data_IF_316540167615
#
_entry.id   IF_316540167615
#
_cell.length_a   1.000
_cell.length_b   1.000
_cell.length_c   1.000
_cell.angle_alpha   90.00
_cell.angle_beta   90.00
_cell.angle_gamma   90.00
#
_symmetry.space_group_name_H-M   'P 1'
#
loop_
_entity.id
_entity.type
_entity.pdbx_description
1 polymer ?
#
# COMPACT_ATOMS: atom_id res chain seq x y z
N UNK A 1 21.56 -8.80 -55.41
CA UNK A 1 20.27 -8.98 -54.41
C UNK A 1 20.60 -8.18 -53.28
N UNK A 2 20.42 -6.91 -53.34
CA UNK A 2 20.62 -5.85 -52.24
C UNK A 2 20.50 -6.44 -50.69
N UNK A 3 20.47 -6.45 -49.39
CA UNK A 3 20.16 -5.96 -48.34
C UNK A 3 19.47 -4.56 -48.25
N UNK A 4 18.56 -4.20 -47.66
CA UNK A 4 17.91 -3.24 -47.52
C UNK A 4 17.60 -3.03 -46.04
N UNK A 5 18.66 -2.40 -44.97
CA UNK A 5 18.61 -1.86 -43.88
C UNK A 5 16.73 -1.25 -43.66
N UNK A 6 16.22 -1.36 -43.27
CA UNK A 6 14.27 -0.83 -42.63
C UNK A 6 14.55 -1.02 -40.78
N UNK A 7 14.52 0.73 -40.61
CA UNK A 7 14.62 0.49 -39.05
C UNK A 7 13.62 0.23 -38.60
N UNK A 8 13.40 -0.45 -37.36
CA UNK A 8 12.65 -0.87 -36.66
C UNK A 8 12.12 0.28 -35.75
N UNK A 9 10.53 1.24 -36.27
CA UNK A 9 10.26 2.16 -35.67
C UNK A 9 9.07 1.90 -34.77
N UNK A 10 9.91 1.21 -33.32
CA UNK A 10 8.68 1.28 -32.44
C UNK A 10 8.59 2.70 -32.13
N UNK A 11 7.23 3.31 -33.06
CA UNK A 11 6.27 4.44 -32.86
C UNK A 11 5.97 4.01 -31.10
N UNK A 12 5.99 4.86 -30.00
CA UNK A 12 5.44 5.07 -28.84
C UNK A 12 4.21 5.70 -29.60
N UNK A 13 2.77 5.12 -29.86
CA UNK A 13 1.99 5.35 -29.80
C UNK A 13 1.38 5.17 -28.26
N UNK A 14 1.62 6.43 -27.87
CA UNK A 14 0.53 6.63 -26.73
C UNK A 14 -0.87 6.15 -27.16
N UNK A 15 -1.57 5.14 -27.13
CA UNK A 15 -3.05 5.31 -27.90
C UNK A 15 -3.74 6.19 -27.23
N UNK A 16 -4.51 7.19 -28.20
CA UNK A 16 -5.54 7.96 -27.87
C UNK A 16 -6.57 7.85 -27.15
N UNK A 17 -6.64 8.28 -26.06
CA UNK A 17 -8.24 8.06 -25.41
C UNK A 17 -9.12 7.80 -26.07
N UNK A 18 -10.14 6.81 -26.15
CA UNK A 18 -11.31 6.06 -26.69
C UNK A 18 -11.79 7.11 -26.70
N UNK A 19 -12.58 8.39 -27.91
CA UNK A 19 -13.37 9.43 -27.45
C UNK A 19 -14.51 9.13 -26.70
N UNK A 20 -15.00 8.13 -26.53
CA UNK A 20 -16.45 7.67 -25.13
C UNK A 20 -15.88 8.08 -23.83
N UNK A 21 -14.27 8.23 -23.85
CA UNK A 21 -13.75 8.39 -22.22
C UNK A 21 -13.57 10.23 -22.00
N UNK A 22 -13.61 11.00 -23.18
CA UNK A 22 -13.15 12.13 -23.06
C UNK A 22 -13.90 13.13 -22.60
N UNK A 23 -13.85 14.08 -21.93
CA UNK A 23 -14.57 15.29 -21.33
C UNK A 23 -15.52 15.58 -22.05
N UNK A 24 -17.10 15.65 -22.00
CA UNK A 24 -18.07 16.39 -22.73
C UNK A 24 -17.78 18.32 -22.41
N UNK A 25 -18.00 18.71 -23.56
CA UNK A 25 -18.33 20.13 -23.39
C UNK A 25 -19.61 20.37 -21.96
N UNK A 26 -19.29 21.49 -21.11
CA UNK A 26 -20.04 21.67 -20.07
C UNK A 26 -20.07 23.20 -19.83
N UNK A 27 -21.54 23.18 -19.51
CA UNK A 27 -21.12 24.88 -18.83
C UNK A 27 -20.54 25.65 -17.45
N UNK A 28 -19.87 26.74 -17.44
CA UNK A 28 -19.12 26.92 -16.37
C UNK A 28 -19.80 27.30 -15.39
N UNK A 29 -20.91 26.39 -15.02
CA UNK A 29 -21.97 26.93 -13.95
C UNK A 29 -22.05 25.68 -12.78
N UNK A 30 -22.22 25.96 -12.04
CA UNK A 30 -22.61 24.58 -10.99
C UNK A 30 -23.30 23.66 -11.56
N UNK A 31 -24.78 23.85 -11.98
CA UNK A 31 -25.10 22.94 -12.46
C UNK A 31 -24.15 22.40 -13.80
N UNK A 32 -23.59 23.13 -14.46
CA UNK A 32 -22.71 22.38 -15.70
C UNK A 32 -21.33 21.09 -14.87
N UNK A 33 -21.22 21.98 -13.51
CA UNK A 33 -20.67 20.95 -12.96
C UNK A 33 -20.97 19.77 -12.43
N UNK A 34 -22.08 19.35 -12.28
CA UNK A 34 -22.57 18.30 -11.78
C UNK A 34 -23.04 17.22 -12.14
N UNK A 35 -23.35 17.97 -13.51
CA UNK A 35 -23.42 17.38 -15.39
C UNK A 35 -21.55 16.52 -15.36
N UNK A 36 -21.05 17.37 -15.09
CA UNK A 36 -19.64 16.78 -15.77
C UNK A 36 -19.08 16.31 -14.65
N UNK A 37 -19.18 16.23 -12.92
CA UNK A 37 -19.07 15.22 -12.08
C UNK A 37 -20.12 13.92 -12.59
N UNK A 38 -21.00 13.86 -12.70
CA UNK A 38 -21.77 12.24 -12.97
C UNK A 38 -21.16 12.11 -14.37
N UNK A 39 -20.67 12.37 -15.68
CA UNK A 39 -19.86 12.35 -16.71
C UNK A 39 -18.59 11.24 -16.00
N UNK A 40 -18.00 11.93 -15.61
CA UNK A 40 -16.69 11.73 -14.92
C UNK A 40 -16.90 10.48 -14.35
N UNK A 41 -17.64 10.65 -13.14
CA UNK A 41 -18.27 8.82 -12.05
C UNK A 41 -18.33 8.15 -13.38
N UNK A 42 -19.12 8.85 -14.78
CA UNK A 42 -19.60 7.16 -15.36
C UNK A 42 -18.40 6.92 -16.46
N UNK A 43 -17.69 7.24 -16.34
CA UNK A 43 -16.27 6.48 -17.35
C UNK A 43 -14.87 6.61 -16.28
N UNK A 44 -14.89 7.25 -15.71
CA UNK A 44 -14.00 6.72 -14.41
C UNK A 44 -14.25 5.50 -13.95
N UNK A 45 -15.02 4.77 -13.56
CA UNK A 45 -15.71 3.93 -12.97
C UNK A 45 -14.86 2.66 -14.35
N UNK A 46 -14.59 3.34 -15.19
CA UNK A 46 -14.36 2.20 -16.43
C UNK A 46 -12.49 1.81 -16.49
N UNK A 47 -12.26 3.33 -16.18
CA UNK A 47 -10.82 3.28 -16.28
C UNK A 47 -10.07 3.00 -15.12
N UNK A 48 -10.73 2.92 -14.03
CA UNK A 48 -9.81 2.47 -12.88
C UNK A 48 -9.89 1.35 -12.32
N UNK A 49 -11.39 0.39 -13.15
CA UNK A 49 -11.46 -1.12 -12.59
C UNK A 49 -10.39 -1.75 -13.49
N UNK A 50 -10.18 -1.35 -14.69
CA UNK A 50 -9.01 -1.91 -16.02
C UNK A 50 -7.57 -1.14 -15.34
N UNK A 51 -7.32 -0.33 -14.71
CA UNK A 51 -6.16 0.03 -14.23
C UNK A 51 -5.88 -0.65 -12.98
N UNK A 52 -6.50 -1.07 -11.75
CA UNK A 52 -6.83 -1.85 -10.87
C UNK A 52 -6.74 -3.41 -11.23
N UNK A 53 -7.19 -3.90 -12.60
CA UNK A 53 -7.15 -5.00 -12.61
C UNK A 53 -5.75 -5.74 -13.07
N UNK A 54 -5.09 -4.44 -13.79
CA UNK A 54 -3.52 -5.02 -14.26
C UNK A 54 -2.46 -4.67 -13.21
N UNK A 55 -2.84 -3.94 -11.95
CA UNK A 55 -2.15 -3.99 -10.81
C UNK A 55 -2.38 -4.79 -10.25
N UNK A 56 -3.48 -5.51 -10.13
CA UNK A 56 -3.88 -6.97 -9.24
C UNK A 56 -3.22 -7.86 -9.80
N UNK A 57 -3.26 -7.99 -10.98
CA UNK A 57 -2.94 -9.06 -11.96
C UNK A 57 -0.89 -9.68 -11.55
N UNK A 58 -0.85 -8.09 -11.70
CA UNK A 58 0.86 -7.54 -11.54
C UNK A 58 1.20 -8.21 -10.01
N UNK A 59 0.38 -7.52 -9.05
CA UNK A 59 1.01 -7.81 -8.19
C UNK A 59 0.35 -9.72 -7.21
N UNK A 60 -0.26 -9.94 -8.14
CA UNK A 60 -0.50 -12.06 -7.70
C UNK A 60 0.34 -12.65 -8.36
N UNK A 61 1.21 -12.07 -9.50
CA UNK A 61 1.95 -12.94 -10.23
C UNK A 61 2.97 -11.76 -11.19
N UNK A 62 3.87 -11.60 -10.42
CA UNK A 62 5.06 -10.64 -10.80
C UNK A 62 5.89 -10.97 -12.00
N UNK A 63 5.54 -10.63 -13.63
CA UNK A 63 6.31 -11.06 -14.38
C UNK A 63 6.68 -9.89 -15.05
N UNK A 64 7.38 -9.81 -16.42
CA UNK A 64 7.34 -8.61 -17.06
C UNK A 64 6.28 -8.29 -18.35
N UNK A 65 5.68 -9.39 -18.18
CA UNK A 65 4.41 -9.11 -19.15
C UNK A 65 3.19 -8.84 -18.38
N UNK A 66 3.33 -8.79 -16.92
CA UNK A 66 2.46 -8.41 -16.28
C UNK A 66 2.70 -6.47 -15.78
N UNK A 67 3.94 -6.69 -15.74
CA UNK A 67 4.81 -5.06 -15.52
C UNK A 67 3.77 -4.55 -16.84
N UNK A 68 4.39 -4.38 -17.83
CA UNK A 68 4.34 -3.61 -19.09
C UNK A 68 2.34 -3.59 -19.14
N UNK A 69 1.79 -4.69 -18.61
CA UNK A 69 0.44 -4.27 -19.21
C UNK A 69 -0.15 -3.48 -17.98
N UNK A 70 0.68 -3.69 -16.62
CA UNK A 70 0.72 -2.52 -14.99
C UNK A 70 0.42 -1.06 -16.33
N UNK A 71 2.16 -0.67 -16.42
CA UNK A 71 2.25 0.05 -16.98
C UNK A 71 1.56 0.69 -18.04
N UNK A 72 1.14 0.29 -18.94
CA UNK A 72 0.01 0.68 -19.79
C UNK A 72 -1.00 1.08 -19.42
N UNK A 73 -1.93 0.31 -18.22
CA UNK A 73 -2.94 0.71 -17.90
C UNK A 73 -2.89 1.97 -17.17
N UNK A 74 -1.95 1.93 -16.39
CA UNK A 74 -1.49 3.34 -16.07
C UNK A 74 -1.63 4.79 -16.72
N UNK A 75 -0.80 4.01 -17.62
CA UNK A 75 -0.73 5.58 -18.75
C UNK A 75 -1.68 5.66 -19.62
N UNK A 76 -2.86 4.76 -19.27
CA UNK A 76 -4.19 5.41 -19.95
C UNK A 76 -4.90 6.01 -19.27
N UNK A 77 -5.04 5.35 -17.60
CA UNK A 77 -5.75 6.52 -16.51
C UNK A 77 -4.75 7.63 -16.45
N UNK A 78 -3.49 8.14 -16.54
CA UNK A 78 -2.91 9.15 -16.71
C UNK A 78 -3.70 10.29 -17.99
N UNK A 79 -3.57 9.62 -18.79
CA UNK A 79 -4.42 10.56 -20.00
C UNK A 79 -5.40 10.92 -19.68
N UNK A 80 -6.23 9.76 -19.30
CA UNK A 80 -7.88 10.34 -18.63
C UNK A 80 -7.98 10.96 -17.75
N UNK A 81 -6.94 10.83 -16.53
CA UNK A 81 -6.87 12.00 -15.57
C UNK A 81 -6.71 13.32 -15.99
N UNK A 82 -5.56 13.34 -16.72
CA UNK A 82 -5.03 15.11 -17.85
C UNK A 82 -6.22 15.67 -18.38
N UNK A 83 -6.95 14.75 -18.87
CA UNK A 83 -8.00 15.46 -20.11
C UNK A 83 -9.27 15.76 -19.42
N UNK A 84 -9.43 15.46 -17.93
CA UNK A 84 -10.57 15.55 -17.20
C UNK A 84 -10.17 16.59 -16.32
N UNK A 85 -8.91 16.26 -15.63
CA UNK A 85 -8.56 17.53 -14.88
C UNK A 85 -8.55 18.62 -15.55
N UNK A 86 -7.53 18.88 -16.71
CA UNK A 86 -7.34 20.10 -17.31
C UNK A 86 -8.78 20.85 -18.15
N UNK A 87 -9.98 20.06 -18.22
CA UNK A 87 -10.64 20.57 -18.72
C UNK A 87 -11.79 20.89 -17.37
N UNK A 88 -11.50 20.36 -15.82
CA UNK A 88 -12.02 21.12 -14.92
C UNK A 88 -11.51 22.02 -14.78
N UNK A 89 -9.85 22.37 -14.80
CA UNK A 89 -9.22 23.75 -14.37
C UNK A 89 -9.56 25.08 -15.40
N UNK A 90 -10.35 24.26 -16.77
CA UNK A 90 -10.78 25.43 -17.80
C UNK A 90 -11.87 25.60 -17.37
N UNK A 91 -13.00 24.89 -17.00
CA UNK A 91 -14.13 25.34 -16.67
C UNK A 91 -14.72 26.22 -15.68
N UNK A 92 -13.98 25.58 -14.52
CA UNK A 92 -14.29 25.52 -13.07
C UNK A 92 -13.40 26.53 -12.32
N UNK A 93 -11.76 26.20 -12.77
CA UNK A 93 -10.95 26.86 -12.12
C UNK A 93 -10.74 27.24 -10.88
N UNK A 94 -11.10 28.67 -10.04
CA UNK A 94 -11.44 28.62 -8.76
C UNK A 94 -12.53 28.60 -8.40
N UNK A 95 -13.41 28.95 -9.00
CA UNK A 95 -14.65 29.02 -8.97
C UNK A 95 -15.46 28.23 -8.21
N UNK A 96 -15.26 26.88 -8.72
CA UNK A 96 -15.66 25.38 -7.59
C UNK A 96 -15.45 25.58 -6.06
N UNK A 97 -14.94 26.54 -5.81
CA UNK A 97 -14.71 27.21 -4.34
C UNK A 97 -16.19 27.18 -3.49
N UNK A 98 -16.37 28.28 -4.53
CA UNK A 98 -17.98 28.74 -4.44
C UNK A 98 -19.15 28.08 -4.35
N UNK A 99 -18.84 27.13 -4.96
CA UNK A 99 -20.31 26.39 -5.33
C UNK A 99 -20.78 25.88 -4.21
N UNK A 100 -22.33 25.95 -4.14
CA UNK A 100 -23.35 25.59 -2.57
C UNK A 100 -22.92 24.51 -2.09
N UNK A 101 -23.38 23.32 -3.36
CA UNK A 101 -22.45 21.82 -2.92
C UNK A 101 -21.48 21.45 -2.09
N UNK A 102 -21.23 20.85 -1.06
CA UNK A 102 -19.81 20.60 -0.51
C UNK A 102 -19.10 19.62 -0.46
N UNK A 103 -20.60 18.54 -1.26
CA UNK A 103 -19.46 17.05 -1.94
C UNK A 103 -19.20 17.77 -3.55
N UNK A 104 -19.94 18.46 -4.31
CA UNK A 104 -19.44 18.95 -5.42
C UNK A 104 -18.03 19.52 -5.77
N UNK A 105 -17.64 20.47 -4.65
CA UNK A 105 -16.69 21.34 -4.17
C UNK A 105 -15.58 19.96 -4.11
N UNK A 106 -15.64 18.98 -3.26
CA UNK A 106 -14.91 17.83 -2.90
C UNK A 106 -14.40 17.41 -4.16
N UNK A 107 -15.30 16.87 -5.34
CA UNK A 107 -15.19 15.63 -6.64
C UNK A 107 -15.00 17.10 -7.34
N UNK A 108 -14.98 18.21 -7.87
CA UNK A 108 -14.77 18.99 -8.68
C UNK A 108 -13.17 20.08 -8.38
N UNK A 109 -12.94 19.58 -6.75
CA UNK A 109 -11.50 19.84 -6.51
C UNK A 109 -10.83 19.09 -6.77
N UNK A 110 -10.75 17.49 -6.35
CA UNK A 110 -10.45 16.32 -6.74
C UNK A 110 -9.93 15.79 -7.96
N UNK A 111 -10.91 16.23 -9.03
CA UNK A 111 -10.71 15.91 -10.17
C UNK A 111 -9.74 17.13 -11.33
N UNK A 112 -9.68 18.36 -10.10
CA UNK A 112 -8.69 19.36 -10.78
C UNK A 112 -7.13 18.94 -10.16
N UNK A 113 -6.84 18.34 -9.18
CA UNK A 113 -5.31 17.74 -8.65
C UNK A 113 -5.00 16.57 -10.28
N UNK A 114 -4.31 16.77 -10.40
CA UNK A 114 -3.82 15.97 -11.71
C UNK A 114 -2.55 14.64 -11.62
N UNK A 115 -1.78 14.94 -9.87
CA UNK A 115 -0.26 14.48 -9.66
C UNK A 115 0.12 14.17 -10.67
N UNK A 116 0.89 12.93 -11.07
CA UNK A 116 1.85 12.42 -11.77
C UNK A 116 1.19 12.94 -13.56
N UNK A 117 -0.06 12.65 -13.32
CA UNK A 117 -0.54 13.39 -15.02
C UNK A 117 -0.26 14.72 -15.28
N UNK A 118 0.38 15.98 -14.28
CA UNK A 118 1.17 16.60 -14.77
C UNK A 118 1.96 16.66 -15.57
N UNK A 119 3.01 15.95 -15.60
CA UNK A 119 4.44 15.22 -16.03
C UNK A 119 4.17 14.98 -17.51
N UNK A 120 5.29 15.72 -18.37
CA UNK A 120 5.27 15.07 -19.47
C UNK A 120 5.34 13.84 -20.04
N UNK A 121 5.08 13.10 -20.78
CA UNK A 121 4.40 11.52 -21.11
C UNK A 121 5.96 10.94 -20.90
N UNK A 122 7.25 11.34 -21.38
CA UNK A 122 8.19 10.58 -21.08
C UNK A 122 8.66 10.04 -19.63
N UNK A 123 8.36 11.75 -19.02
CA UNK A 123 8.76 11.50 -17.44
C UNK A 123 7.48 11.03 -16.62
N UNK A 124 6.17 10.66 -16.88
CA UNK A 124 5.23 9.52 -16.72
C UNK A 124 5.54 8.39 -16.88
N UNK A 125 5.90 7.99 -18.04
CA UNK A 125 6.41 6.37 -18.43
C UNK A 125 7.68 6.23 -17.13
N UNK A 126 8.50 7.08 -16.91
CA UNK A 126 9.81 7.25 -16.41
C UNK A 126 9.46 7.40 -14.89
N UNK A 127 8.31 7.92 -14.02
CA UNK A 127 7.79 7.76 -12.61
C UNK A 127 7.14 6.26 -12.79
N UNK A 128 6.03 6.00 -13.35
CA UNK A 128 5.43 4.35 -13.41
C UNK A 128 5.86 3.28 -13.36
N UNK A 129 7.25 3.49 -14.29
CA UNK A 129 8.64 2.19 -14.45
C UNK A 129 9.39 2.38 -12.99
N UNK A 130 9.67 3.34 -12.26
CA UNK A 130 9.99 3.80 -11.03
C UNK A 130 9.52 3.05 -10.24
N UNK A 131 8.51 3.02 -9.97
CA UNK A 131 7.19 2.52 -8.65
C UNK A 131 7.34 0.95 -9.07
N UNK A 132 6.88 0.54 -9.87
CA UNK A 132 7.26 -0.80 -10.81
C UNK A 132 8.43 -1.37 -10.27
N UNK A 133 9.34 -1.09 -10.48
CA UNK A 133 11.00 -1.38 -10.49
C UNK A 133 11.15 -1.08 -8.87
N UNK A 134 10.74 -0.71 -7.82
CA UNK A 134 10.31 -0.41 -6.28
C UNK A 134 9.77 -1.15 -5.93
N UNK A 135 8.68 -1.61 -6.27
CA UNK A 135 7.77 -2.50 -5.76
C UNK A 135 8.16 -3.91 -6.20
N UNK A 136 9.44 -4.31 -7.39
CA UNK A 136 9.95 -5.36 -7.76
C UNK A 136 10.85 -5.94 -6.75
N UNK A 137 11.76 -4.75 -6.65
CA UNK A 137 13.05 -5.00 -5.81
C UNK A 137 12.68 -4.99 -4.91
N UNK A 138 11.75 -4.40 -3.84
CA UNK A 138 11.40 -4.46 -2.51
C UNK A 138 10.28 -6.47 -2.92
N UNK A 139 9.65 -6.47 -3.23
CA UNK A 139 8.65 -8.13 -3.09
C UNK A 139 9.58 -9.35 -3.31
N UNK A 140 10.80 -9.21 -4.43
CA UNK A 140 11.90 -10.03 -4.82
C UNK A 140 12.93 -10.69 -3.88
N UNK A 141 13.81 -9.17 -3.17
CA UNK A 141 14.82 -9.10 -2.17
C UNK A 141 14.66 -10.48 -1.82
N UNK A 142 16.14 -11.00 -1.43
CA UNK A 142 16.62 -12.62 -0.71
C UNK A 142 17.80 -12.22 -0.59
N UNK A 143 17.75 -12.83 1.00
CA UNK A 143 19.06 -12.92 2.15
C UNK A 143 19.54 -14.41 1.08
N UNK A 144 21.07 -14.46 0.94
CA UNK A 144 21.46 -15.50 0.92
C UNK A 144 22.79 -16.04 1.45
N UNK A 145 22.73 -17.19 2.36
CA UNK A 145 23.44 -17.59 2.67
C UNK A 145 24.78 -18.02 2.00
N UNK A 146 26.33 -18.33 2.56
CA UNK A 146 27.69 -18.78 1.70
C UNK A 146 27.80 -20.34 1.49
N UNK A 147 26.43 -20.84 1.77
CA UNK A 147 26.14 -22.41 0.93
C UNK A 147 24.93 -21.95 -0.10
N UNK A 148 24.80 -21.02 -0.76
CA UNK A 148 23.66 -20.95 -2.01
C UNK A 148 22.05 -20.59 -0.83
N UNK A 149 21.90 -20.89 -0.27
CA UNK A 149 19.93 -21.28 0.64
C UNK A 149 19.91 -19.67 0.89
N UNK A 150 19.21 -19.11 0.17
CA UNK A 150 18.42 -17.96 0.23
C UNK A 150 17.06 -17.53 0.78
N UNK A 151 16.88 -17.26 1.58
CA UNK A 151 15.66 -16.47 2.62
C UNK A 151 14.89 -15.25 1.66
N UNK A 152 13.86 -15.24 1.36
CA UNK A 152 12.40 -14.80 1.25
C UNK A 152 12.25 -13.53 2.30
N UNK A 153 12.04 -12.10 2.32
CA UNK A 153 11.26 -11.64 3.20
C UNK A 153 10.41 -11.88 4.27
N UNK A 154 9.42 -12.78 3.30
CA UNK A 154 7.97 -13.81 3.68
C UNK A 154 7.91 -15.08 2.84
N UNK A 155 8.23 -16.07 3.75
CA UNK A 155 7.77 -16.17 5.03
C UNK A 155 9.52 -16.32 5.81
N UNK A 156 10.90 -16.10 5.19
CA UNK A 156 11.95 -16.62 5.96
C UNK A 156 12.65 -15.84 6.86
N UNK A 157 12.77 -14.76 6.46
CA UNK A 157 13.58 -13.55 7.15
C UNK A 157 12.31 -13.24 8.81
N UNK A 158 10.79 -12.92 8.07
CA UNK A 158 9.85 -12.57 8.91
C UNK A 158 9.86 -13.68 10.32
N UNK A 159 9.79 -14.72 10.09
CA UNK A 159 9.94 -15.79 10.64
C UNK A 159 11.35 -15.87 11.50
N UNK A 160 12.56 -15.79 11.15
CA UNK A 160 14.11 -15.37 11.83
C UNK A 160 13.04 -14.19 12.23
N UNK A 161 13.28 -13.51 12.25
CA UNK A 161 12.96 -12.09 13.11
C UNK A 161 12.16 -12.08 14.15
N UNK A 162 10.79 -13.02 14.07
CA UNK A 162 9.90 -12.75 15.48
C UNK A 162 10.12 -14.16 16.42
N UNK A 163 10.85 -15.08 15.60
CA UNK A 163 11.20 -16.50 16.49
C UNK A 163 12.39 -16.24 16.95
N UNK A 164 13.31 -15.85 16.37
CA UNK A 164 14.39 -16.16 16.80
C UNK A 164 15.16 -15.15 17.96
N UNK A 165 16.15 -16.05 18.81
CA UNK A 165 16.41 -15.28 19.89
C UNK A 165 18.16 -15.27 19.94
N UNK A 166 18.98 -15.19 18.40
CA UNK A 166 20.65 -15.87 18.57
C UNK A 166 20.64 -14.09 17.80
N UNK A 167 21.83 -13.48 18.24
CA UNK A 167 21.79 -12.17 18.32
C UNK A 167 22.70 -11.95 16.69
N UNK A 168 23.84 -13.12 16.62
CA UNK A 168 24.13 -12.87 15.62
C UNK A 168 23.24 -13.27 14.08
N UNK A 169 22.24 -13.95 14.47
CA UNK A 169 21.18 -14.43 13.14
C UNK A 169 20.06 -13.71 13.00
N UNK A 170 19.58 -12.78 14.37
CA UNK A 170 19.34 -11.52 14.02
C UNK A 170 19.92 -10.36 13.05
N UNK A 171 20.58 -10.44 12.92
CA UNK A 171 21.81 -9.02 12.51
C UNK A 171 22.20 -9.89 11.55
N UNK A 172 22.45 -10.81 11.06
CA UNK A 172 22.37 -10.98 9.31
C UNK A 172 21.41 -11.37 8.57
N UNK A 173 20.21 -11.63 9.37
CA UNK A 173 18.94 -11.49 9.17
C UNK A 173 18.85 -9.69 8.36
N UNK A 174 18.51 -9.64 9.71
CA UNK A 174 18.45 -7.76 9.34
C UNK A 174 19.28 -6.97 8.19
N UNK A 175 20.51 -6.93 8.89
CA UNK A 175 21.86 -6.11 7.92
C UNK A 175 21.37 -7.21 6.30
N UNK A 176 21.32 -8.12 5.87
CA UNK A 176 21.22 -8.43 4.91
C UNK A 176 19.99 -8.13 4.33
N UNK A 177 18.36 -8.11 4.62
CA UNK A 177 17.29 -7.40 3.99
C UNK A 177 18.07 -5.81 3.92
N UNK A 178 18.37 -5.28 4.90
CA UNK A 178 18.53 -3.58 4.43
C UNK A 178 19.37 -3.55 3.46
N UNK A 179 20.33 -3.93 3.39
CA UNK A 179 21.60 -4.33 2.39
C UNK A 179 21.04 -4.53 0.88
N UNK A 180 20.02 -5.91 0.50
CA UNK A 180 19.81 -6.48 -0.91
C UNK A 180 18.29 -5.96 -0.79
N UNK A 181 17.35 -5.15 -0.28
CA UNK A 181 16.43 -4.07 -0.58
C UNK A 181 16.77 -2.53 -0.69
N UNK A 182 17.44 -2.25 0.38
CA UNK A 182 17.82 -0.45 0.48
C UNK A 182 18.31 0.02 -0.39
N UNK A 183 19.80 -0.85 -0.32
CA UNK A 183 20.97 -0.24 -1.67
C UNK A 183 20.28 0.03 -2.49
N UNK A 184 19.80 -0.91 -3.54
CA UNK A 184 19.45 -0.55 -4.71
C UNK A 184 18.07 0.44 -5.21
N UNK A 185 17.02 0.34 -3.88
CA UNK A 185 15.73 1.32 -3.83
C UNK A 185 16.38 2.50 -3.61
N UNK A 186 17.70 3.21 -3.36
CA UNK A 186 18.28 4.50 -2.95
C UNK A 186 18.46 5.31 -3.98
N UNK A 187 19.09 5.15 -5.12
CA UNK A 187 18.95 5.57 -6.44
C UNK A 187 17.67 6.15 -7.64
N UNK A 188 16.66 5.10 -7.16
CA UNK A 188 15.67 5.12 -7.60
C UNK A 188 14.21 5.76 -6.42
N UNK A 189 14.81 6.26 -5.44
CA UNK A 189 13.85 6.51 -4.32
C UNK A 189 14.34 8.42 -4.77
N UNK A 190 15.21 8.49 -4.96
CA UNK A 190 16.07 9.76 -5.51
C UNK A 190 15.50 10.41 -6.31
N UNK A 191 14.92 9.83 -7.43
CA UNK A 191 14.31 10.36 -8.89
C UNK A 191 12.74 10.06 -8.39
N UNK A 192 12.45 9.01 -7.79
CA UNK A 192 11.11 9.56 -7.46
C UNK A 192 10.49 10.68 -6.67
N UNK A 193 11.22 10.81 -5.53
CA UNK A 193 10.89 11.96 -5.10
C UNK A 193 11.02 13.77 -6.26
N UNK A 194 12.08 13.55 -6.51
CA UNK A 194 11.77 14.56 -7.80
C UNK A 194 11.04 14.63 -8.72
N UNK A 195 10.68 13.47 -9.21
CA UNK A 195 9.22 13.58 -10.48
C UNK A 195 8.21 13.69 -9.38
N UNK A 196 7.83 13.09 -8.74
CA UNK A 196 6.71 13.55 -7.75
C UNK A 196 6.49 15.10 -7.19
N UNK A 197 7.62 15.50 -6.62
CA UNK A 197 7.35 16.88 -6.49
C UNK A 197 7.13 17.74 -7.73
N UNK A 198 7.74 17.45 -9.00
CA UNK A 198 7.63 18.43 -9.82
C UNK A 198 6.20 17.91 -10.59
N UNK A 199 5.38 17.11 -9.98
CA UNK A 199 4.12 16.81 -10.47
C UNK A 199 3.29 17.54 -9.57
N UNK A 200 3.57 17.54 -8.59
CA UNK A 200 2.32 18.10 -7.32
C UNK A 200 2.51 19.84 -7.28
N UNK A 201 3.96 20.23 -7.61
CA UNK A 201 4.35 21.61 -7.64
C UNK A 201 3.02 22.12 -8.55
N UNK A 202 2.60 21.35 -9.74
CA UNK A 202 1.81 21.95 -11.03
C UNK A 202 0.33 22.24 -10.40
N UNK A 203 0.11 21.36 -9.66
CA UNK A 203 -1.18 21.59 -8.69
C UNK A 203 -1.14 22.30 -7.73
N UNK A 204 -0.30 23.04 -7.39
CA UNK A 204 -0.03 24.28 -6.72
C UNK A 204 0.51 24.05 -5.37
N UNK A 205 0.88 22.52 -5.16
CA UNK A 205 1.65 22.18 -3.52
C UNK A 205 2.75 22.49 -3.39
N UNK A 206 3.61 22.59 -2.45
CA UNK A 206 5.12 22.85 -1.59
C UNK A 206 5.66 21.71 -2.28
N UNK A 207 5.43 20.31 -1.95
CA UNK A 207 5.98 19.28 -2.17
C UNK A 207 4.41 18.00 -2.28
N UNK A 208 5.02 17.36 -2.32
CA UNK A 208 4.00 15.50 -2.39
C UNK A 208 3.64 15.66 -1.26
N UNK A 209 4.57 15.72 0.18
CA UNK A 209 4.17 15.49 1.53
C UNK A 209 3.11 16.79 1.49
N UNK A 210 3.10 18.24 1.27
CA UNK A 210 1.97 18.98 1.33
C UNK A 210 0.69 18.36 0.37
N UNK A 211 0.64 17.32 -0.52
CA UNK A 211 -0.36 16.92 -1.09
C UNK A 211 -1.22 16.04 -0.14
N UNK A 212 -0.06 14.95 0.69
CA UNK A 212 -0.90 13.91 1.53
C UNK A 212 -0.86 14.58 2.62
N UNK A 213 -0.43 15.60 3.24
CA UNK A 213 -1.02 15.96 4.07
C UNK A 213 -2.60 16.99 4.19
N UNK A 214 -2.97 17.13 2.72
CA UNK A 214 -3.93 18.46 2.70
C UNK A 214 -5.68 17.11 2.97
N UNK A 215 -5.63 16.14 2.79
CA UNK A 215 -6.53 14.95 2.93
C UNK A 215 -6.75 14.97 4.25
N UNK A 216 -6.39 15.88 4.77
CA UNK A 216 -6.78 15.69 6.50
C UNK A 216 -7.60 17.03 6.89
N UNK A 217 -7.35 17.72 6.00
CA UNK A 217 -8.11 19.29 6.10
C UNK A 217 -8.25 20.28 7.25
N UNK A 218 -6.90 19.92 7.47
CA UNK A 218 -6.39 20.72 8.81
C UNK A 218 -5.02 21.40 8.61
N UNK A 219 -5.16 22.75 8.59
CA UNK A 219 -3.98 23.93 9.15
C UNK A 219 -3.17 23.61 10.42
N UNK A 220 -3.33 22.74 11.47
CA UNK A 220 -2.53 22.36 12.54
C UNK A 220 -2.35 20.84 12.40
N UNK A 221 -2.32 20.16 11.56
CA UNK A 221 -2.28 18.60 11.13
C UNK A 221 -0.85 18.05 12.42
N UNK A 222 0.31 18.73 11.63
CA UNK A 222 1.72 18.86 12.34
C UNK A 222 1.75 19.06 13.58
N UNK A 223 1.14 19.85 14.17
CA UNK A 223 0.95 20.13 15.44
C UNK A 223 0.40 19.13 16.27
N UNK A 224 -0.98 19.22 15.73
CA UNK A 224 -1.95 17.59 16.57
C UNK A 224 -1.43 16.62 16.37
N UNK A 225 -0.68 16.20 15.64
CA UNK A 225 0.09 14.93 15.65
C UNK A 225 1.49 15.17 16.85
N UNK A 226 2.19 16.04 16.86
CA UNK A 226 3.38 16.11 17.95
C UNK A 226 2.85 16.23 19.25
N UNK A 227 1.54 17.18 19.30
CA UNK A 227 0.92 17.01 20.85
C UNK A 227 0.33 15.62 21.28
N UNK A 228 0.13 14.69 20.01
CA UNK A 228 -0.40 13.82 20.36
C UNK A 228 0.64 12.55 20.99
N UNK A 229 2.18 13.20 20.06
CA UNK A 229 3.38 12.05 20.33
C UNK A 229 3.62 12.22 22.09
N UNK A 230 3.86 13.80 22.41
CA UNK A 230 4.36 13.87 23.62
C UNK A 230 3.52 13.85 24.78
N UNK A 231 2.07 13.20 24.53
CA UNK A 231 1.13 12.93 25.45
C UNK A 231 1.49 10.80 25.56
N UNK A 232 1.74 10.28 24.53
CA UNK A 232 2.33 8.89 24.14
C UNK A 232 3.80 9.08 24.86
N UNK A 233 4.20 10.13 24.69
CA UNK A 233 5.60 9.53 25.06
C UNK A 233 6.48 8.95 26.82
N UNK A 234 5.84 9.30 27.47
CA UNK A 234 6.01 9.02 28.99
C UNK A 234 5.69 7.58 28.93
N UNK A 235 4.27 7.07 28.08
CA UNK A 235 4.52 5.42 28.17
C UNK A 235 5.23 4.67 27.36
N UNK A 236 5.91 5.36 26.13
CA UNK A 236 6.47 4.24 25.67
C UNK A 236 8.22 4.86 25.95
N UNK A 237 8.48 5.73 26.75
CA UNK A 237 9.92 5.86 27.68
C UNK A 237 9.74 4.33 28.57
N UNK A 238 8.22 4.76 29.50
CA UNK A 238 8.62 3.46 30.26
C UNK A 238 8.57 1.91 29.78
N UNK A 239 7.93 1.88 28.83
CA UNK A 239 7.64 0.28 28.17
C UNK A 239 9.49 0.24 27.62
N UNK A 240 9.90 0.94 26.70
CA UNK A 240 11.00 0.96 25.93
C UNK A 240 12.10 0.82 27.38
N UNK A 241 12.09 1.43 28.41
CA UNK A 241 13.29 1.10 29.69
C UNK A 241 12.77 -0.52 29.77
N UNK A 242 11.91 -0.84 30.05
CA UNK A 242 11.20 -2.08 30.79
C UNK A 242 12.19 -3.25 30.16
N UNK A 243 11.59 -2.92 28.22
CA UNK A 243 12.07 -3.87 26.96
C UNK A 243 13.90 -3.83 27.13
N UNK A 244 14.06 -2.91 26.88
CA UNK A 244 15.72 -2.74 27.32
C UNK A 244 16.39 -3.45 28.52
N UNK A 245 16.04 -3.54 29.57
CA UNK A 245 16.15 -4.92 30.51
C UNK A 245 16.04 -5.48 30.69
N UNK A 246 14.89 -6.39 30.02
CA UNK A 246 14.47 -8.06 29.67
C UNK A 246 15.44 -8.68 28.69
N UNK A 247 15.88 -7.19 27.45
CA UNK A 247 16.77 -7.71 26.39
C UNK A 247 18.08 -8.12 26.97
N UNK A 248 18.75 -6.71 28.00
CA UNK A 248 19.74 -7.06 28.80
C UNK A 248 20.48 -8.46 29.42
N UNK A 249 18.97 -8.91 30.04
CA UNK A 249 19.01 -9.93 30.52
C UNK A 249 18.78 -10.95 29.80
N UNK A 250 18.87 -11.03 28.80
CA UNK A 250 18.44 -12.13 27.87
C UNK A 250 20.07 -12.09 26.99
N UNK A 251 20.73 -10.96 26.67
CA UNK A 251 21.77 -10.84 25.64
C UNK A 251 22.86 -10.25 26.28
N UNK A 252 22.91 -9.92 27.31
CA UNK A 252 23.88 -9.35 28.48
C UNK A 252 24.77 -7.82 27.65
N UNK A 253 25.57 -7.16 28.89
CA UNK A 253 26.08 -6.09 28.67
C UNK A 253 26.89 -5.75 27.24
N UNK A 254 27.38 -6.65 26.73
CA UNK A 254 28.14 -6.95 25.25
C UNK A 254 26.94 -6.18 24.15
N UNK A 255 25.64 -6.54 24.24
CA UNK A 255 25.16 -6.20 23.25
C UNK A 255 24.30 -5.11 23.91
N UNK A 256 23.53 -4.83 24.86
CA UNK A 256 23.03 -4.29 25.11
C UNK A 256 23.27 -3.25 26.31
N UNK A 257 23.29 -2.11 26.15
CA UNK A 257 23.28 -0.55 27.10
C UNK A 257 22.51 -0.07 27.65
N UNK A 258 22.55 -0.43 29.15
CA UNK A 258 21.15 0.25 30.14
C UNK A 258 20.70 1.38 29.92
N UNK A 259 21.74 2.54 29.54
CA UNK A 259 21.31 3.76 29.35
C UNK A 259 21.45 4.35 27.99
N UNK A 260 21.70 3.40 26.53
CA UNK A 260 21.23 3.55 25.69
C UNK A 260 20.14 3.03 24.36
N UNK A 261 20.39 3.15 23.12
CA UNK A 261 18.91 2.60 22.69
C UNK A 261 19.36 1.02 22.21
N UNK A 262 17.97 1.00 22.06
CA UNK A 262 18.25 -0.78 21.92
C UNK A 262 18.46 -0.97 20.60
N UNK A 263 19.39 -2.29 20.13
CA UNK A 263 19.58 -2.33 18.38
C UNK A 263 18.24 -3.12 17.82
N UNK A 264 18.19 -2.33 16.72
CA UNK A 264 17.17 -2.44 16.18
C UNK A 264 16.21 -4.02 16.12
N UNK A 265 17.74 -5.07 15.29
CA UNK A 265 16.94 -5.92 14.93
C UNK A 265 16.72 -7.01 16.00
N UNK A 266 16.22 -6.58 17.59
CA UNK A 266 16.34 -7.85 18.76
C UNK A 266 14.92 -7.44 18.74
N UNK A 267 13.71 -6.38 18.29
CA UNK A 267 12.55 -6.66 18.55
C UNK A 267 11.36 -6.88 18.06
N UNK A 268 11.79 -8.11 17.37
CA UNK A 268 10.77 -9.59 16.92
C UNK A 268 10.17 -9.04 16.14
N UNK A 269 10.72 -8.33 14.82
CA UNK A 269 10.06 -7.95 13.73
C UNK A 269 11.42 -6.82 12.65
N UNK A 270 11.40 -7.08 11.31
CA UNK A 270 12.37 -6.42 10.60
C UNK A 270 12.61 -4.93 10.79
N UNK A 271 11.32 -4.37 11.48
CA UNK A 271 11.68 -2.89 11.31
C UNK A 271 11.27 -2.07 12.93
N UNK A 272 11.18 -3.14 13.80
CA UNK A 272 11.22 -2.93 15.40
C UNK A 272 9.56 -2.15 14.99
N UNK A 273 9.04 -2.39 14.28
CA UNK A 273 7.49 -1.17 14.56
C UNK A 273 6.46 -1.80 15.14
N UNK A 274 6.99 -3.08 15.79
CA UNK A 274 6.12 -3.65 16.77
C UNK A 274 7.20 -4.83 17.44
N UNK A 275 6.22 -4.98 18.96
CA UNK A 275 7.34 -5.52 19.48
C UNK A 275 6.60 -6.87 20.57
N UNK A 276 5.21 -7.35 20.04
CA UNK A 276 4.38 -8.68 20.04
C UNK A 276 5.55 -9.74 20.06
N UNK A 277 6.57 -10.26 19.35
CA UNK A 277 6.81 -11.35 19.06
C UNK A 277 7.83 -11.55 19.60
N UNK A 278 8.28 -10.58 20.73
CA UNK A 278 9.33 -11.08 21.97
C UNK A 278 8.24 -11.13 23.37
N UNK A 279 6.98 -10.55 23.19
CA UNK A 279 6.00 -11.23 24.60
C UNK A 279 6.63 -12.18 25.44
N UNK A 280 7.17 -13.58 25.25
CA UNK A 280 7.71 -14.18 25.42
C UNK A 280 8.78 -13.91 26.69
N UNK A 281 9.12 -12.94 26.33
CA UNK A 281 10.76 -12.45 27.27
C UNK A 281 10.34 -11.32 27.93
N UNK A 282 9.12 -11.05 27.53
CA UNK A 282 8.73 -9.75 28.37
C UNK A 282 7.41 -10.57 29.63
N UNK A 283 6.81 -11.73 29.87
CA UNK A 283 5.97 -11.68 30.72
C UNK A 283 6.43 -10.98 31.87
N UNK A 284 5.24 -10.29 32.75
CA UNK A 284 5.77 -9.86 33.88
C UNK A 284 5.30 -11.26 35.04
N UNK A 285 4.48 -11.59 34.67
CA UNK A 285 3.75 -12.89 35.29
C UNK A 285 3.68 -14.35 35.42
N UNK A 286 4.75 -15.10 34.43
CA UNK A 286 4.83 -16.10 33.86
C UNK A 286 3.71 -17.47 34.55
N UNK A 287 3.51 -16.81 35.73
CA UNK A 287 2.72 -18.32 36.27
C UNK A 287 1.14 -18.37 35.90
N UNK A 288 0.50 -16.90 35.34
CA UNK A 288 -0.79 -16.80 35.01
C UNK A 288 -1.10 -17.50 33.06
N UNK A 289 -1.82 -17.39 32.74
CA UNK A 289 -2.53 -17.73 31.66
C UNK A 289 -1.88 -16.67 30.54
N UNK A 290 -1.08 -17.55 29.46
CA UNK A 290 -0.90 -16.68 28.43
C UNK A 290 -2.06 -16.34 27.36
N UNK A 291 -1.98 -15.39 26.89
CA UNK A 291 -3.13 -14.53 25.91
C UNK A 291 -3.06 -15.11 24.39
N UNK A 292 -1.44 -15.44 24.31
CA UNK A 292 -1.49 -15.72 22.52
C UNK A 292 -1.93 -17.18 22.80
N UNK A 293 -2.51 -17.12 21.55
CA UNK A 293 -3.57 -18.30 21.06
C UNK A 293 -2.91 -19.06 19.61
N UNK A 294 -1.49 -18.86 19.49
CA UNK A 294 -1.38 -19.03 18.13
C UNK A 294 -1.31 -20.76 18.33
N UNK A 295 -0.59 -21.16 19.56
CA UNK A 295 -0.69 -22.78 19.51
C UNK A 295 -1.91 -23.36 19.91
N UNK A 296 -2.95 -22.90 20.34
CA UNK A 296 -4.43 -23.70 19.76
C UNK A 296 -5.00 -23.42 18.91
N UNK A 297 -4.35 -22.07 17.94
CA UNK A 297 -5.20 -22.11 16.36
C UNK A 297 -4.29 -23.23 14.96
N UNK A 298 -3.13 -23.48 15.84
CA UNK A 298 -2.70 -24.82 14.93
C UNK A 298 -2.99 -25.95 15.61
N UNK A 299 -3.45 -26.31 16.67
CA UNK A 299 -3.89 -27.50 17.33
C UNK A 299 -5.03 -27.71 17.03
N UNK A 300 -5.88 -26.61 16.58
CA UNK A 300 -7.48 -26.86 15.83
C UNK A 300 -7.06 -26.91 14.58
N UNK A 301 -6.18 -26.35 13.76
CA UNK A 301 -6.21 -27.15 11.95
C UNK A 301 -6.80 -25.57 11.60
N UNK A 302 -6.75 -24.39 12.55
CA UNK A 302 -6.78 -22.89 11.57
C UNK A 302 -6.49 -22.93 10.23
N UNK A 303 -7.35 -22.72 8.90
CA UNK A 303 -6.81 -22.30 7.96
C UNK A 303 -6.90 -20.67 7.74
N UNK A 304 -6.77 -20.48 6.71
CA UNK A 304 -6.55 -18.55 6.59
C UNK A 304 -8.24 -18.39 5.97
N UNK A 305 -8.82 -19.29 5.29
CA UNK A 305 -10.28 -19.07 5.30
C UNK A 305 -11.24 -18.92 6.43
N UNK A 306 -10.98 -19.67 7.76
CA UNK A 306 -11.40 -20.21 8.42
C UNK A 306 -11.37 -18.35 9.32
N UNK A 307 -10.20 -18.10 9.48
CA UNK A 307 -9.83 -16.99 10.08
C UNK A 307 -10.28 -15.69 9.11
N UNK A 308 -10.44 -15.96 8.35
CA UNK A 308 -11.39 -14.80 7.23
C UNK A 308 -12.53 -14.90 7.62
N UNK A 309 -13.41 -16.19 7.69
CA UNK A 309 -14.62 -15.94 8.02
C UNK A 309 -15.66 -16.10 9.51
N UNK A 310 -14.40 -16.42 10.70
CA UNK A 310 -14.20 -15.67 12.17
C UNK A 310 -14.31 -14.18 11.61
N UNK A 311 -13.67 -13.53 10.97
CA UNK A 311 -14.01 -12.29 10.79
C UNK A 311 -15.42 -11.20 10.50
N UNK A 312 -15.48 -12.42 9.14
CA UNK A 312 -16.89 -12.35 8.75
C UNK A 312 -18.39 -12.23 9.57
N UNK A 313 -17.94 -13.31 10.51
CA UNK A 313 -19.10 -13.52 11.61
C UNK A 313 -19.18 -12.50 12.57
N UNK A 314 -17.96 -12.03 12.75
CA UNK A 314 -17.57 -10.73 13.39
C UNK A 314 -18.59 -9.43 13.31
N UNK A 315 -18.04 -9.37 11.72
CA UNK A 315 -18.67 -8.13 11.26
C UNK A 315 -20.77 -8.32 11.26
N UNK A 316 -20.69 -9.44 10.34
CA UNK A 316 -22.10 -9.81 10.17
C UNK A 316 -23.03 -9.73 12.21
N UNK A 317 -22.47 -9.98 13.15
CA UNK A 317 -22.85 -10.26 14.22
C UNK A 317 -22.97 -8.67 14.67
N UNK A 318 -22.41 -7.63 14.31
CA UNK A 318 -22.55 -5.56 14.16
C UNK A 318 -23.58 -5.23 13.20
N UNK A 319 -24.21 -6.15 12.40
CA UNK A 319 -25.05 -5.43 11.77
C UNK A 319 -24.48 -5.54 10.16
N UNK A 320 -23.24 -5.70 10.14
CA UNK A 320 -22.65 -5.19 8.96
C UNK A 320 -22.74 -6.02 7.61
N UNK A 321 -22.66 -6.08 6.49
CA UNK A 321 -22.62 -6.44 5.40
C UNK A 321 -21.50 -7.77 5.19
N UNK A 322 -22.09 -9.01 4.92
CA UNK A 322 -21.48 -10.20 4.47
C UNK A 322 -19.98 -9.56 3.12
N UNK A 323 -19.33 -10.55 3.00
CA UNK A 323 -18.19 -10.15 2.09
C UNK A 323 -18.77 -11.04 0.82
N UNK A 324 -18.80 -10.54 -0.18
CA UNK A 324 -19.62 -10.85 -1.58
C UNK A 324 -19.01 -12.21 -2.35
N UNK A 325 -19.76 -13.21 -2.61
CA UNK A 325 -18.59 -14.37 -3.91
C UNK A 325 -17.69 -13.98 -4.31
N UNK A 326 -17.50 -13.05 -5.22
CA UNK A 326 -16.48 -12.68 -5.76
C UNK A 326 -15.28 -12.60 -4.92
N UNK A 327 -15.26 -11.61 -3.74
CA UNK A 327 -14.26 -12.11 -2.84
C UNK A 327 -13.57 -13.01 -2.05
N UNK A 328 -14.34 -14.39 -2.29
CA UNK A 328 -14.10 -15.83 -1.84
C UNK A 328 -13.52 -16.34 -3.11
N UNK A 329 -14.00 -15.89 -4.04
CA UNK A 329 -13.68 -16.65 -5.65
C UNK A 329 -12.26 -15.49 -6.11
N UNK A 330 -12.14 -14.49 -5.77
CA UNK A 330 -10.64 -13.88 -6.63
C UNK A 330 -9.93 -14.12 -5.47
N UNK A 331 -10.01 -13.42 -4.38
CA UNK A 331 -8.73 -12.78 -3.21
C UNK A 331 -7.52 -13.98 -3.47
N UNK A 332 -6.34 -13.60 -3.13
CA UNK A 332 -5.52 -14.58 -2.89
C UNK A 332 -4.80 -14.62 -1.19
N UNK A 333 -5.67 -15.39 -0.64
CA UNK A 333 -5.83 -15.71 0.90
C UNK A 333 -4.37 -16.00 1.48
N UNK A 334 -3.88 -17.01 0.95
CA UNK A 334 -2.50 -17.58 0.68
C UNK A 334 -1.40 -17.42 -0.01
N UNK A 335 -0.14 -17.74 -0.07
CA UNK A 335 0.76 -17.52 -0.94
C UNK A 335 0.83 -18.88 -2.18
N UNK A 336 0.74 -18.54 -2.87
CA UNK A 336 0.70 -19.57 -4.09
C UNK A 336 1.58 -20.39 -4.15
N UNK A 337 1.59 -21.70 -4.05
CA UNK A 337 2.51 -22.97 -4.15
C UNK A 337 2.91 -23.00 -5.47
N UNK A 338 2.53 -23.01 -6.34
CA UNK A 338 3.08 -23.01 -7.73
C UNK A 338 4.30 -22.12 -8.40
N UNK A 339 5.13 -21.44 -7.43
CA UNK A 339 6.85 -20.82 -7.37
C UNK A 339 6.68 -19.54 -8.31
N UNK A 340 5.43 -18.68 -8.37
CA UNK A 340 5.39 -17.29 -8.73
C UNK A 340 5.60 -16.48 -7.80
N UNK A 341 6.31 -15.23 -8.27
CA UNK A 341 6.78 -14.56 -7.44
C UNK A 341 5.46 -13.55 -7.25
N UNK A 342 5.15 -12.96 -5.68
CA UNK A 342 3.76 -11.99 -5.37
C UNK A 342 4.20 -10.74 -4.76
N UNK A 343 3.30 -10.12 -4.57
CA UNK A 343 3.74 -8.61 -3.65
C UNK A 343 3.03 -9.60 -2.13
N UNK A 344 3.34 -9.71 -0.87
CA UNK A 344 3.22 -10.53 0.09
C UNK A 344 2.49 -9.77 1.61
N UNK A 345 2.78 -8.47 1.16
CA UNK A 345 2.17 -7.43 2.01
C UNK A 345 0.95 -7.12 1.73
N UNK A 346 0.10 -7.45 3.17
CA UNK A 346 -1.61 -7.88 3.42
C UNK A 346 -2.29 -6.35 2.64
N UNK A 347 -3.03 -6.28 1.80
CA UNK A 347 -3.48 -5.30 1.14
C UNK A 347 -5.60 -5.79 1.02
N UNK A 348 -5.99 -4.63 0.72
CA UNK A 348 -7.46 -4.50 0.62
C UNK A 348 -7.50 -3.80 -0.68
N UNK A 349 -8.65 -4.33 -1.61
CA UNK A 349 -8.57 -3.69 -3.46
C UNK A 349 -10.33 -3.73 -3.42
N UNK A 350 -10.31 -2.30 -3.30
CA UNK A 350 -11.67 -2.01 -4.71
C UNK A 350 -11.00 -1.79 -5.81
N UNK A 351 -12.27 -2.70 -6.81
CA UNK A 351 -12.03 -2.26 -8.62
C UNK A 351 -13.21 -1.36 -8.82
N UNK A 352 -13.53 -0.53 -7.95
CA UNK A 352 -14.20 0.27 -8.65
C UNK A 352 -15.51 0.47 -9.29
N UNK A 353 -15.69 -1.30 -9.79
CA UNK A 353 -17.20 -1.68 -9.95
C UNK A 353 -18.47 -1.63 -9.04
N UNK A 354 -18.21 -1.50 -7.54
CA UNK A 354 -19.18 -1.71 -6.88
C UNK A 354 -19.68 -3.31 -6.34
N UNK A 355 -18.91 -3.99 -7.09
CA UNK A 355 -18.95 -5.71 -6.91
C UNK A 355 -17.52 -6.67 -6.46
N UNK A 356 -16.36 -6.08 -6.58
CA UNK A 356 -16.03 -7.00 -6.79
C UNK A 356 -14.64 -6.26 -5.87
N UNK A 357 -14.45 -7.28 -4.72
CA UNK A 357 -13.66 -6.41 -3.85
C UNK A 357 -13.18 -7.42 -3.73
N UNK A 358 -11.73 -7.31 -3.44
CA UNK A 358 -10.64 -8.41 -3.27
C UNK A 358 -9.77 -8.02 -1.79
N UNK A 359 -8.94 -9.66 -1.38
CA UNK A 359 -8.00 -8.92 -0.71
C UNK A 359 -6.79 -10.08 -0.95
N UNK A 360 -5.34 -8.90 -0.78
CA UNK A 360 -4.20 -10.22 -0.45
C UNK A 360 -3.83 -10.29 1.13
N UNK A 361 -4.05 -11.73 1.50
CA UNK A 361 -3.73 -12.22 2.14
C UNK A 361 -2.15 -11.90 2.82
N UNK A 362 -1.78 -11.72 4.21
CA UNK A 362 -0.01 -12.34 4.71
C UNK A 362 0.02 -13.91 4.06
N UNK A 363 1.05 -13.38 3.65
CA UNK A 363 1.97 -14.68 2.71
C UNK A 363 2.10 -15.63 3.84
N UNK A 364 2.28 -15.48 5.38
CA UNK A 364 2.74 -16.07 6.53
C UNK A 364 1.88 -17.25 6.49
N UNK A 365 2.46 -18.39 6.82
CA UNK A 365 1.54 -20.19 7.28
C UNK A 365 1.09 -20.20 8.31
N UNK A 366 -0.14 -20.47 7.73
CA UNK A 366 -1.14 -20.76 8.92
C UNK A 366 -0.46 -21.36 10.52
N UNK A 367 -0.71 -20.60 11.51
CA UNK A 367 0.03 -21.16 13.02
C UNK A 367 1.09 -19.71 13.24
N UNK A 368 1.32 -18.39 12.69
CA UNK A 368 2.17 -17.88 13.25
C UNK A 368 1.59 -16.44 13.46
N UNK A 369 0.70 -15.93 14.74
CA UNK A 369 0.23 -14.97 15.36
C UNK A 369 0.26 -14.16 13.99
N UNK A 370 -0.51 -14.51 12.82
CA UNK A 370 -0.96 -13.42 11.48
C UNK A 370 -1.72 -12.46 12.52
N UNK A 371 -1.34 -10.91 12.28
CA UNK A 371 -1.92 -10.27 12.76
C UNK A 371 -3.73 -10.35 12.27
N UNK A 372 -4.43 -9.92 13.44
CA UNK A 372 -6.08 -10.04 12.79
C UNK A 372 -6.31 -8.73 12.66
N UNK A 373 -5.54 -7.31 12.85
CA UNK A 373 -5.24 -6.31 12.61
C UNK A 373 -5.65 -6.49 11.23
N UNK A 374 -4.44 -6.69 10.09
CA UNK A 374 -4.88 -6.46 8.78
C UNK A 374 -6.03 -6.94 8.08
N UNK A 375 -6.69 -8.16 8.55
CA UNK A 375 -8.00 -9.04 8.66
C UNK A 375 -8.89 -7.87 8.51
N UNK A 376 -8.99 -7.15 10.08
CA UNK A 376 -10.39 -6.55 10.27
C UNK A 376 -10.53 -5.17 9.84
N UNK A 377 -9.08 -4.59 9.33
CA UNK A 377 -9.02 -3.16 8.56
C UNK A 377 -9.45 -3.68 7.14
N UNK A 378 -9.12 -4.50 6.46
CA UNK A 378 -9.92 -5.04 5.42
C UNK A 378 -10.88 -5.07 5.34
N UNK A 379 -11.50 -5.70 6.23
CA UNK A 379 -12.84 -5.77 5.77
C UNK A 379 -14.39 -4.77 6.51
N UNK A 380 -13.26 -4.15 7.54
CA UNK A 380 -13.75 -2.79 7.79
C UNK A 380 -13.95 -1.49 6.53
N UNK A 381 -12.93 -1.57 5.74
CA UNK A 381 -12.65 -0.86 4.26
C UNK A 381 -13.79 -1.36 3.60
N UNK A 382 -13.63 -2.95 3.37
CA UNK A 382 -14.52 -3.07 2.18
C UNK A 382 -16.03 -3.24 2.61
N UNK A 383 -16.29 -3.45 3.69
CA UNK A 383 -17.67 -2.96 4.37
C UNK A 383 -18.05 -1.73 4.36
N UNK A 384 -17.33 -0.99 3.88
CA UNK A 384 -17.33 0.82 4.22
C UNK A 384 -17.90 0.88 2.67
N UNK A 385 -16.78 0.22 1.82
CA UNK A 385 -16.86 0.71 0.27
C UNK A 385 -18.02 0.25 -0.34
N UNK A 386 -18.51 -0.86 0.06
CA UNK A 386 -19.95 -1.40 -0.37
C UNK A 386 -21.05 -0.67 0.18
N UNK A 387 -21.09 0.69 0.88
CA UNK A 387 -21.77 1.67 1.46
C UNK A 387 -21.96 2.50 0.04
N UNK A 388 -23.24 2.95 -0.22
CA UNK A 388 -23.89 3.24 -1.59
C UNK A 388 -23.48 5.06 -1.66
N UNK A 389 -22.73 5.57 -0.62
CA UNK A 389 -22.72 7.02 -0.64
C UNK A 389 -21.33 7.10 -0.43
N UNK A 390 -20.08 6.28 -0.53
CA UNK A 390 -18.71 6.57 -0.39
C UNK A 390 -18.31 7.11 -2.05
N UNK A 391 -18.21 8.78 -2.22
CA UNK A 391 -17.81 9.26 -3.07
C UNK A 391 -16.27 8.29 -3.60
N UNK A 392 -16.33 8.29 -4.57
CA UNK A 392 -14.77 7.77 -5.18
C UNK A 392 -13.82 8.93 -5.18
N UNK A 393 -13.37 9.22 -3.94
CA UNK A 393 -12.06 10.14 -4.12
C UNK A 393 -11.02 9.17 -5.10
N UNK A 394 -10.60 8.89 -5.90
CA UNK A 394 -9.17 8.51 -6.57
C UNK A 394 -8.05 8.74 -5.39
N UNK A 395 -7.48 8.07 -4.83
CA UNK A 395 -6.34 8.44 -4.37
C UNK A 395 -6.03 7.72 -3.01
N UNK A 396 -5.91 6.35 -3.00
CA UNK A 396 -5.05 4.88 -2.28
C UNK A 396 -4.42 3.90 -3.09
N UNK A 397 -3.42 4.97 -3.93
CA UNK A 397 -2.42 3.66 -3.93
C UNK A 397 -1.10 3.97 -3.10
#
# INVERSE_FOLDING_TARGET
>A
MPAVLGLLLWLSLAAALHPDLEPPQREPTEEGAVLFARDYNSTAELVLFESVSASWNYNTNLTAENAALQVKASLEEQNFTELWGKKAKELYGDKWNNFSDPQLRKIIGSIQTLGPSNLPLDQREQYNTILSDMDKIYSTAKVCLPNGTCWDLEPDLSDIMATSRSYKKLLYAWEGWHNAAGNPLRPKYQEFVKLSNDAYLMDGFSDTGSYWRSWYDSDTFEKDLENIYNQLEPLYLNLHAFVRRKLYDRYGPKYINLRGPIPAHLLGNMWAQQWNNIYDLMIPYPEKPNVDVTSAMVQQGWNATHMFRVSEEFFTSLGLLEMPPEFWEKSMLEKPTDGREVVCHASAWDFYNRKDFRSVGTCRATGQNPPLSPLVITFGFLSQAMQPNVAFSGGLE
#
